data_IF_125520638016
#
_entry.id   IF_125520638016
#
_cell.length_a   1.000
_cell.length_b   1.000
_cell.length_c   1.000
_cell.angle_alpha   90.00
_cell.angle_beta   90.00
_cell.angle_gamma   90.00
#
_symmetry.space_group_name_H-M   'P 1'
#
loop_
_entity.id
_entity.type
_entity.pdbx_description
1 polymer ?
#
# COMPACT_ATOMS: atom_id res chain seq x y z
N UNK A 1 12.91 -16.64 15.89
CA UNK A 1 12.73 -15.56 15.34
C UNK A 1 12.36 -15.69 13.79
N UNK A 2 13.44 -15.87 12.76
CA UNK A 2 13.31 -16.81 11.93
C UNK A 2 11.84 -17.95 11.42
N UNK A 3 12.00 -18.92 12.74
CA UNK A 3 11.13 -19.98 12.10
C UNK A 3 9.71 -19.51 12.88
N UNK A 4 9.51 -19.25 13.41
CA UNK A 4 8.17 -18.64 13.76
C UNK A 4 7.40 -17.12 12.88
N UNK A 5 8.79 -16.43 11.91
CA UNK A 5 7.64 -15.59 10.85
C UNK A 5 7.39 -16.44 9.77
N UNK A 6 8.60 -17.61 9.48
CA UNK A 6 8.04 -18.75 8.13
C UNK A 6 7.24 -19.36 8.04
N UNK A 7 6.41 -19.38 10.11
CA UNK A 7 5.08 -20.56 10.36
C UNK A 7 4.35 -19.50 10.38
N UNK A 8 4.51 -18.60 10.56
CA UNK A 8 3.05 -17.20 10.21
C UNK A 8 2.53 -17.34 8.89
N UNK A 9 4.30 -17.15 7.86
CA UNK A 9 4.01 -16.56 6.84
C UNK A 9 2.82 -18.00 5.97
N UNK A 10 3.33 -19.40 6.23
CA UNK A 10 2.60 -20.00 5.85
C UNK A 10 1.34 -20.36 5.79
N UNK A 11 0.90 -20.58 7.90
CA UNK A 11 -0.41 -19.93 7.67
C UNK A 11 -1.34 -19.27 7.03
N UNK A 12 -0.87 -17.74 6.68
CA UNK A 12 -1.19 -16.51 6.60
C UNK A 12 -1.92 -17.40 4.27
N UNK A 13 -0.99 -17.86 4.19
CA UNK A 13 -1.24 -18.14 2.86
C UNK A 13 -2.15 -19.00 2.36
N UNK A 14 -2.96 -19.68 3.40
CA UNK A 14 -4.25 -20.74 3.66
C UNK A 14 -5.45 -19.66 3.59
N UNK A 15 -5.16 -18.75 4.04
CA UNK A 15 -6.65 -17.77 4.32
C UNK A 15 -7.37 -17.23 3.20
N UNK A 16 -8.69 -18.48 2.50
CA UNK A 16 -9.30 -17.89 1.47
C UNK A 16 -10.68 -16.97 1.89
N UNK A 17 -10.57 -16.01 1.63
CA UNK A 17 -11.22 -15.28 2.15
C UNK A 17 -12.31 -14.22 1.23
N UNK A 18 -13.19 -14.73 1.49
CA UNK A 18 -14.87 -14.53 0.42
C UNK A 18 -14.93 -12.74 0.62
N UNK A 19 -14.19 -11.72 -0.02
CA UNK A 19 -14.48 -10.22 0.27
C UNK A 19 -15.55 -10.13 -1.21
N UNK A 20 -16.31 -9.17 -1.08
CA UNK A 20 -17.17 -8.00 -2.22
C UNK A 20 -15.88 -7.53 -2.97
N UNK A 21 -16.01 -7.32 -4.12
CA UNK A 21 -15.43 -6.47 -4.98
C UNK A 21 -15.74 -5.06 -4.74
N UNK A 22 -17.09 -4.73 -4.37
CA UNK A 22 -17.52 -3.06 -4.55
C UNK A 22 -16.72 -2.61 -3.29
N UNK A 23 -16.86 -1.13 -3.45
CA UNK A 23 -16.23 -0.45 -2.10
C UNK A 23 -15.48 -0.29 -1.69
N UNK A 24 -14.26 -1.52 -2.15
CA UNK A 24 -12.91 -1.49 -2.11
C UNK A 24 -12.20 0.05 -2.02
N UNK A 25 -11.66 0.48 -0.59
CA UNK A 25 -10.56 1.33 -0.08
C UNK A 25 -9.29 1.41 0.48
N UNK A 26 -8.45 1.90 -0.43
CA UNK A 26 -6.98 1.71 0.40
C UNK A 26 -6.79 2.65 1.23
N UNK A 27 -6.23 2.11 2.36
CA UNK A 27 -5.64 3.67 3.10
C UNK A 27 -4.25 2.85 3.72
N UNK A 28 -3.19 3.32 4.32
CA UNK A 28 -2.09 3.73 4.86
C UNK A 28 -1.53 4.30 5.87
N UNK A 29 -0.28 4.46 6.07
CA UNK A 29 0.41 5.78 6.70
C UNK A 29 1.69 5.33 6.55
N UNK A 30 2.77 6.76 6.46
CA UNK A 30 3.76 7.05 6.40
C UNK A 30 4.38 6.88 4.66
N UNK A 31 5.53 5.88 4.66
CA UNK A 31 6.21 5.57 3.55
C UNK A 31 5.06 5.11 2.76
N UNK A 32 4.26 4.27 3.45
CA UNK A 32 3.52 2.79 2.55
C UNK A 32 2.25 3.90 2.07
N UNK A 33 2.27 5.42 2.25
CA UNK A 33 0.75 5.69 1.92
C UNK A 33 1.48 6.52 0.28
N UNK A 34 2.51 6.49 0.00
CA UNK A 34 3.23 6.36 -1.50
C UNK A 34 2.64 5.50 -1.99
N UNK A 35 2.37 4.16 -1.55
CA UNK A 35 1.67 2.82 -2.40
C UNK A 35 0.45 3.37 -2.50
N UNK A 36 -0.28 3.21 -1.47
CA UNK A 36 -1.60 4.16 -1.24
C UNK A 36 -2.34 4.84 -2.36
N UNK A 37 -1.52 6.17 -2.63
CA UNK A 37 -1.74 7.19 -3.74
C UNK A 37 -1.68 5.95 -5.19
N UNK A 38 -0.30 5.25 -4.94
CA UNK A 38 -0.38 4.90 -6.37
C UNK A 38 -1.34 3.34 -6.64
N UNK A 39 -1.98 3.05 -5.85
CA UNK A 39 -2.58 1.83 -5.96
C UNK A 39 -4.17 2.74 -6.46
N UNK A 40 -4.49 3.36 -5.63
CA UNK A 40 -5.83 4.22 -5.81
C UNK A 40 -5.69 4.97 -7.29
N UNK A 41 -4.72 5.36 -7.59
CA UNK A 41 -4.95 6.63 -8.93
C UNK A 41 -4.94 5.39 -10.43
N UNK A 42 -3.78 4.35 -10.27
CA UNK A 42 -3.79 3.92 -11.00
C UNK A 42 -4.72 2.20 -11.35
N UNK A 43 -5.38 2.04 -10.08
CA UNK A 43 -6.53 0.96 -10.29
C UNK A 43 -8.28 1.63 -9.21
N UNK A 44 -8.14 2.94 -10.38
CA UNK A 44 -9.25 3.78 -9.63
C UNK A 44 -10.80 3.41 -9.98
N UNK A 45 -10.50 2.46 -11.42
CA UNK A 45 -11.88 1.53 -11.52
C UNK A 45 -12.30 0.28 -10.55
N UNK A 46 -10.92 -0.01 -9.87
CA UNK A 46 -11.20 -1.37 -8.34
C UNK A 46 -11.81 -0.74 -7.52
N UNK A 47 -10.89 0.52 -7.20
CA UNK A 47 -10.73 0.93 -5.69
C UNK A 47 -11.54 2.12 -5.39
N UNK A 48 -12.45 2.45 -5.20
CA UNK A 48 -13.46 3.32 -4.91
C UNK A 48 -12.98 4.11 -4.03
N UNK A 49 -11.25 4.30 -2.97
CA UNK A 49 -11.26 5.55 -2.49
C UNK A 49 -10.12 5.21 -1.88
N UNK A 50 -9.15 6.49 -0.91
CA UNK A 50 -8.16 6.48 -0.54
C UNK A 50 -8.04 7.25 0.58
N UNK A 51 -7.36 6.47 1.97
CA UNK A 51 -6.89 7.23 2.65
C UNK A 51 -5.74 7.75 3.22
N UNK A 52 -4.93 8.77 2.60
CA UNK A 52 -3.59 9.17 3.31
C UNK A 52 -3.36 9.84 3.86
N UNK A 53 -2.60 10.22 5.48
CA UNK A 53 -2.38 10.62 6.61
C UNK A 53 -1.59 11.21 6.50
N UNK A 54 -0.07 11.14 6.13
CA UNK A 54 0.84 11.37 5.88
C UNK A 54 1.84 10.98 4.93
N UNK A 55 1.46 11.55 3.89
CA UNK A 55 2.62 10.86 2.03
C UNK A 55 2.94 11.78 1.50
N UNK A 56 4.01 11.46 0.50
CA UNK A 56 3.99 12.53 -0.33
C UNK A 56 3.00 12.64 -1.37
N UNK A 57 3.13 13.53 -2.32
CA UNK A 57 2.27 13.48 -3.30
C UNK A 57 2.09 12.60 -4.49
N UNK A 58 1.16 11.91 -5.34
CA UNK A 58 1.42 10.94 -5.90
C UNK A 58 2.64 10.94 -6.90
N UNK A 59 3.85 10.44 -7.05
CA UNK A 59 4.60 10.43 -8.39
C UNK A 59 5.91 11.27 -7.68
N UNK A 60 6.09 11.43 -7.11
CA UNK A 60 6.82 12.54 -6.15
C UNK A 60 8.24 12.44 -6.40
N UNK A 61 8.51 10.97 -5.94
CA UNK A 61 10.09 10.51 -6.08
C UNK A 61 10.54 10.03 -7.34
N UNK A 62 9.27 9.65 -8.73
CA UNK A 62 9.63 9.32 -9.94
C UNK A 62 11.08 8.19 -9.75
N UNK A 63 10.78 7.13 -9.17
CA UNK A 63 11.58 6.47 -9.10
C UNK A 63 12.91 6.43 -8.58
N UNK A 64 13.03 7.53 -8.19
CA UNK A 64 14.67 8.42 -7.79
C UNK A 64 14.66 8.06 -6.30
N UNK A 65 15.72 7.33 -5.50
CA UNK A 65 15.74 7.43 -3.78
C UNK A 65 16.24 8.69 -3.61
N UNK A 66 17.03 9.25 -3.94
CA UNK A 66 17.63 10.44 -3.42
C UNK A 66 16.52 11.71 -3.24
N UNK A 67 15.64 10.94 -4.37
CA UNK A 67 14.43 12.17 -4.12
C UNK A 67 13.15 11.75 -3.16
N UNK A 68 13.47 10.35 -3.20
CA UNK A 68 12.56 10.19 -1.85
C UNK A 68 12.80 10.45 -0.51
N UNK A 69 14.40 10.38 -0.15
CA UNK A 69 14.59 10.43 1.26
C UNK A 69 15.01 12.05 0.97
N UNK A 70 14.93 12.96 0.40
CA UNK A 70 15.17 14.51 0.10
C UNK A 70 14.14 15.10 -0.12
N UNK A 71 13.09 15.06 -0.99
CA UNK A 71 12.04 16.21 -1.15
C UNK A 71 10.69 15.67 -1.11
N UNK A 72 10.51 14.32 -1.09
CA UNK A 72 9.38 13.20 -1.11
C UNK A 72 8.80 12.36 0.54
N UNK A 73 9.68 12.77 1.47
CA UNK A 73 9.52 12.27 2.66
C UNK A 73 7.99 12.29 3.41
#
# INVERSE_FOLDING_TARGET
MLTIFCAFVLFASFIEAKAPRTDVTVSDISADDSMTAQLHIAFSSEISGCGIVVGPPYYCAQGNTMSALGACT
#
